data_IF_251438210001
#
_entry.id   IF_251438210001
#
_cell.length_a   1.000
_cell.length_b   1.000
_cell.length_c   1.000
_cell.angle_alpha   90.00
_cell.angle_beta   90.00
_cell.angle_gamma   90.00
#
_symmetry.space_group_name_H-M   'P 1'
#
loop_
_entity.id
_entity.type
_entity.pdbx_description
1 polymer ?
#
# COMPACT_ATOMS: atom_id res chain seq x y z
N UNK A 1 -2.60 2.94 -5.77
CA UNK A 1 -4.00 2.72 -4.87
C UNK A 1 -3.87 2.94 -3.81
N UNK A 2 -4.35 3.14 -2.57
CA UNK A 2 -4.13 3.08 -1.29
C UNK A 2 -4.37 1.31 -0.66
N UNK A 3 -3.26 1.15 0.08
CA UNK A 3 -3.53 0.02 0.75
C UNK A 3 -4.74 -0.30 1.97
N UNK A 4 -5.25 -0.98 1.64
CA UNK A 4 -6.83 -1.16 2.33
C UNK A 4 -6.72 -2.43 3.07
N UNK A 5 -6.94 -2.67 4.18
CA UNK A 5 -7.51 -3.38 5.17
C UNK A 5 -7.15 -4.37 6.55
N UNK A 6 -7.42 -5.24 6.88
CA UNK A 6 -7.37 -5.83 8.32
C UNK A 6 -6.23 -6.58 9.21
N UNK A 7 -5.89 -6.17 9.50
CA UNK A 7 -4.56 -6.66 10.52
C UNK A 7 -5.22 -8.39 11.49
N UNK A 8 -4.48 -9.19 10.48
CA UNK A 8 -5.58 -10.34 11.09
C UNK A 8 -5.92 -10.75 12.34
N UNK A 9 -6.56 -11.61 12.69
CA UNK A 9 -7.08 -12.19 13.96
C UNK A 9 -7.22 -10.85 14.92
N UNK A 10 -7.63 -9.67 14.75
CA UNK A 10 -7.92 -8.38 15.02
C UNK A 10 -9.46 -7.67 14.81
N UNK A 11 -9.35 -6.20 15.33
CA UNK A 11 -10.81 -5.50 15.21
C UNK A 11 -10.29 -4.56 14.47
N UNK A 12 -8.63 -4.00 14.07
CA UNK A 12 -7.95 -3.26 14.07
C UNK A 12 -8.04 -3.32 12.04
N UNK A 13 -8.48 -1.96 11.59
CA UNK A 13 -8.75 -1.66 10.10
C UNK A 13 -7.44 -0.83 9.83
N UNK A 14 -7.04 -0.79 8.33
CA UNK A 14 -6.14 -0.06 7.97
C UNK A 14 -6.32 0.82 6.75
N UNK A 15 -5.89 1.87 6.82
CA UNK A 15 -6.02 2.52 5.05
C UNK A 15 -4.75 3.32 5.05
N UNK A 16 -3.83 3.23 4.25
CA UNK A 16 -2.99 3.71 4.08
C UNK A 16 -2.10 3.81 2.25
N UNK A 17 -0.90 4.76 2.22
CA UNK A 17 -0.77 4.47 0.83
C UNK A 17 -0.85 5.80 -0.30
N UNK A 18 -1.58 6.71 0.40
CA UNK A 18 -2.20 7.64 -0.31
C UNK A 18 -1.27 8.45 -1.43
N UNK A 19 0.14 8.40 -1.36
CA UNK A 19 1.23 8.65 -2.03
C UNK A 19 0.60 10.06 -3.17
N UNK A 20 0.31 11.02 -2.62
CA UNK A 20 0.38 12.54 -2.96
C UNK A 20 -0.96 12.25 -4.12
N UNK A 21 -2.09 11.33 -4.51
CA UNK A 21 -2.87 11.51 -5.33
C UNK A 21 -4.82 10.93 -4.23
N UNK A 22 -4.18 11.41 -2.95
CA UNK A 22 -5.15 11.24 -1.88
C UNK A 22 -6.37 11.60 -2.70
N UNK A 23 -6.65 12.88 -2.85
CA UNK A 23 -8.08 14.16 -2.23
C UNK A 23 -9.47 13.07 -3.24
N UNK A 24 -9.25 12.57 -4.17
CA UNK A 24 -10.23 11.45 -4.96
C UNK A 24 -10.43 10.63 -4.24
N UNK A 25 -9.33 9.38 -3.65
CA UNK A 25 -9.88 7.96 -3.40
C UNK A 25 -9.93 8.07 -1.54
N UNK A 26 -9.80 8.96 -0.84
CA UNK A 26 -10.00 9.97 0.25
C UNK A 26 -11.36 9.41 0.75
N UNK A 27 -12.22 10.48 -0.04
CA UNK A 27 -13.65 10.05 0.41
C UNK A 27 -14.51 8.85 0.35
N UNK A 28 -13.59 8.03 -0.74
CA UNK A 28 -14.31 6.83 -0.92
C UNK A 28 -14.47 5.92 -0.29
N UNK A 29 -12.72 6.02 0.40
CA UNK A 29 -12.03 5.13 1.12
C UNK A 29 -12.78 5.19 2.90
N UNK A 30 -13.26 6.68 2.37
CA UNK A 30 -13.61 7.11 4.26
C UNK A 30 -14.87 6.68 4.59
N UNK A 31 -16.07 6.24 3.52
CA UNK A 31 -16.88 5.83 3.51
C UNK A 31 -17.01 4.44 3.79
N UNK A 32 -16.28 3.77 2.60
CA UNK A 32 -15.94 1.99 2.77
C UNK A 32 -15.59 1.64 4.59
N UNK A 33 -14.80 2.68 4.70
CA UNK A 33 -13.92 2.22 6.29
C UNK A 33 -15.79 2.54 7.49
N UNK A 34 -16.03 3.34 7.33
CA UNK A 34 -17.54 3.88 7.77
C UNK A 34 -18.60 2.84 7.79
N UNK A 35 -19.23 2.29 6.81
CA UNK A 35 -19.57 1.01 6.66
C UNK A 35 -19.01 -0.28 7.10
N UNK A 36 -18.03 -0.55 6.54
CA UNK A 36 -17.43 -1.56 7.80
C UNK A 36 -17.09 -1.51 9.42
N UNK A 37 -17.12 -0.14 9.98
CA UNK A 37 -17.21 -0.42 11.20
C UNK A 37 -19.09 -0.15 11.76
N UNK A 38 -20.18 -0.10 11.07
CA UNK A 38 -21.07 -0.21 11.19
C UNK A 38 -21.56 -1.59 10.95
N UNK A 39 -20.74 -2.32 10.35
CA UNK A 39 -21.17 -3.79 10.62
C UNK A 39 -21.38 -3.98 8.71
N UNK A 40 -21.13 -3.38 7.87
CA UNK A 40 -20.89 -3.81 6.98
C UNK A 40 -20.26 -3.68 5.86
N UNK A 41 -19.23 -5.34 6.08
CA UNK A 41 -18.31 -5.31 5.55
C UNK A 41 -17.63 -5.58 3.88
N UNK A 42 -19.35 -5.79 3.09
CA UNK A 42 -18.92 -6.04 1.71
C UNK A 42 -17.97 -5.33 1.04
N UNK A 43 -18.30 -3.60 0.96
CA UNK A 43 -17.56 -3.00 -0.11
C UNK A 43 -15.81 -3.53 0.70
N UNK A 44 -15.55 -3.30 1.98
CA UNK A 44 -14.44 -3.38 2.71
C UNK A 44 -13.36 -4.43 2.44
N UNK A 45 -14.20 -5.86 2.34
CA UNK A 45 -13.77 -7.18 1.63
C UNK A 45 -13.33 -6.97 0.42
N UNK A 46 -14.13 -6.61 -0.41
CA UNK A 46 -13.42 -6.11 -2.05
C UNK A 46 -12.34 -5.46 -2.14
N UNK A 47 -11.97 -4.59 -1.48
CA UNK A 47 -10.70 -3.98 -1.32
C UNK A 47 -9.77 -4.69 -0.74
N UNK A 48 -9.63 -5.31 0.71
CA UNK A 48 -8.88 -6.50 1.55
C UNK A 48 -8.12 -7.65 0.53
N UNK A 49 -8.97 -7.90 -0.48
CA UNK A 49 -8.46 -8.80 -1.44
C UNK A 49 -7.66 -7.83 -2.29
N UNK A 50 -7.44 -6.82 -2.24
CA UNK A 50 -6.15 -6.27 -3.64
C UNK A 50 -4.67 -6.56 -2.86
N UNK A 51 -3.79 -7.40 -3.79
CA UNK A 51 -3.15 -7.76 -3.30
C UNK A 51 -1.89 -6.91 -3.62
N UNK A 52 -1.13 -6.28 -2.48
CA UNK A 52 -0.28 -5.62 -2.99
C UNK A 52 1.04 -6.67 -2.34
N UNK A 53 1.66 -7.00 -3.68
CA UNK A 53 3.03 -7.50 -4.01
C UNK A 53 4.20 -7.67 -3.25
N UNK A 54 4.63 -8.47 -2.22
CA UNK A 54 5.39 -7.53 -1.61
C UNK A 54 7.32 -7.90 -2.68
N UNK A 55 8.08 -6.78 -2.05
CA UNK A 55 8.89 -7.12 -3.02
C UNK A 55 9.36 -8.44 -3.20
N UNK A 56 9.97 -8.36 -4.62
CA UNK A 56 10.75 -9.87 -5.43
C UNK A 56 12.54 -9.97 -4.21
N UNK A 57 12.03 -10.78 -3.58
CA UNK A 57 13.38 -10.94 -2.37
C UNK A 57 13.40 -10.29 -1.19
N UNK A 58 12.22 -9.96 -0.73
CA UNK A 58 11.62 -9.13 0.46
C UNK A 58 12.29 -8.23 0.79
N UNK A 59 12.75 -7.93 2.63
CA UNK A 59 13.42 -6.86 2.56
C UNK A 59 14.69 -6.91 2.42
N UNK A 60 15.55 -7.99 1.98
CA UNK A 60 16.92 -8.78 2.08
C UNK A 60 17.46 -7.92 0.94
N UNK A 61 16.75 -8.23 -0.25
CA UNK A 61 16.97 -7.75 -1.72
C UNK A 61 16.47 -6.48 -2.11
N UNK A 62 15.17 -5.79 -1.50
CA UNK A 62 14.80 -3.91 -1.19
C UNK A 62 16.24 -2.94 -1.90
N UNK A 63 16.84 -3.64 -0.23
CA UNK A 63 18.19 -2.31 -0.25
C UNK A 63 19.33 -2.60 -1.13
N UNK A 64 20.10 -3.47 -1.06
CA UNK A 64 21.00 -3.81 -2.55
C UNK A 64 20.17 -3.54 -4.05
N UNK A 65 18.80 -3.64 -4.43
CA UNK A 65 18.88 -3.43 -5.71
C UNK A 65 18.69 -2.05 -5.79
N UNK A 66 18.06 -1.11 -4.83
CA UNK A 66 18.00 0.05 -4.75
C UNK A 66 19.25 1.07 -5.03
N UNK A 67 20.66 0.39 -4.19
CA UNK A 67 21.62 0.86 -3.59
C UNK A 67 22.12 0.79 -5.23
N UNK A 68 22.75 -0.55 -5.90
CA UNK A 68 22.74 -1.03 -7.39
C UNK A 68 22.16 0.25 -8.20
N UNK A 69 20.86 0.64 -8.53
CA UNK A 69 20.58 1.35 -9.11
C UNK A 69 21.04 2.97 -8.89
N UNK A 70 20.84 3.44 -8.10
CA UNK A 70 21.82 4.62 -7.49
C UNK A 70 23.03 4.75 -7.90
N UNK A 71 24.14 3.49 -7.70
CA UNK A 71 25.15 3.48 -8.06
C UNK A 71 25.25 3.27 -9.41
N UNK A 72 24.77 2.88 -10.00
CA UNK A 72 24.47 2.96 -11.98
C UNK A 72 24.13 4.10 -12.49
N UNK A 73 23.15 5.06 -11.93
CA UNK A 73 22.97 6.24 -12.37
C UNK A 73 24.15 7.19 -12.01
N UNK A 74 24.65 6.91 -10.54
CA UNK A 74 25.63 7.70 -10.38
C UNK A 74 27.00 7.92 -11.66
N UNK A 75 27.50 6.05 -11.92
CA UNK A 75 28.93 6.06 -12.29
C UNK A 75 28.16 6.78 -13.82
N UNK A 76 27.10 6.30 -14.79
CA UNK A 76 26.30 7.30 -15.99
C UNK A 76 26.36 8.60 -15.79
N UNK A 77 26.17 9.05 -14.60
CA UNK A 77 26.19 10.79 -14.78
C UNK A 77 27.67 11.53 -14.57
N UNK A 78 28.02 10.55 -14.12
CA UNK A 78 30.23 10.53 -13.96
C UNK A 78 30.99 10.78 -15.56
N UNK A 79 30.34 10.33 -16.61
CA UNK A 79 30.80 10.34 -17.57
C UNK A 79 30.61 11.24 -18.78
#
# INVERSE_FOLDING_TARGET
MPQIGRIKHSNVLYISGYSGHGVAPTHMTGRILAEAVDGDTRRFDIMDKMFHMPWPGGKLLRRPAMALGMMWYKALDAI
#
